data_IF_505814590231
#
_entry.id   IF_505814590231
#
_cell.length_a   1.000
_cell.length_b   1.000
_cell.length_c   1.000
_cell.angle_alpha   90.00
_cell.angle_beta   90.00
_cell.angle_gamma   90.00
#
_symmetry.space_group_name_H-M   'P 1'
#
loop_
_entity.id
_entity.type
_entity.pdbx_description
1 polymer ?
#
# COMPACT_ATOMS: atom_id res chain seq x y z
N UNK A 1 8.91 -26.65 14.63
CA UNK A 1 8.84 -25.46 13.98
C UNK A 1 9.56 -24.87 13.30
N UNK A 2 9.05 -24.08 12.60
CA UNK A 2 9.97 -22.72 11.76
C UNK A 2 9.96 -21.51 13.01
N UNK A 3 10.84 -21.12 12.63
CA UNK A 3 11.20 -19.66 13.37
C UNK A 3 10.25 -18.68 13.12
N UNK A 4 8.81 -17.95 13.48
CA UNK A 4 8.02 -17.59 13.10
C UNK A 4 8.78 -15.75 12.10
N UNK A 5 8.34 -15.42 11.30
CA UNK A 5 8.84 -14.01 10.42
C UNK A 5 7.65 -13.75 10.88
N UNK A 6 7.95 -11.88 11.63
CA UNK A 6 7.24 -10.79 11.80
C UNK A 6 7.61 -9.51 11.43
N UNK A 7 6.64 -9.19 10.42
CA UNK A 7 7.00 -7.96 10.00
C UNK A 7 6.68 -6.54 10.67
N UNK A 8 7.46 -6.15 10.46
CA UNK A 8 7.14 -4.46 11.18
C UNK A 8 6.58 -3.57 10.31
N UNK A 9 5.53 -2.25 11.01
CA UNK A 9 4.99 -1.74 9.68
C UNK A 9 6.00 -0.45 10.26
N UNK A 10 6.31 0.32 9.56
CA UNK A 10 7.59 1.69 9.98
C UNK A 10 6.67 2.66 11.01
N UNK A 11 5.75 2.55 11.40
CA UNK A 11 5.32 3.45 12.90
C UNK A 11 5.76 2.54 13.79
N UNK A 12 5.90 1.37 13.96
CA UNK A 12 6.76 0.13 14.72
C UNK A 12 8.08 1.06 15.09
N UNK A 13 8.52 1.01 14.12
CA UNK A 13 10.20 1.50 14.17
C UNK A 13 10.26 2.95 14.56
N UNK A 14 9.28 3.96 14.14
CA UNK A 14 9.16 4.98 15.29
C UNK A 14 8.86 4.88 16.34
N UNK A 15 8.07 3.91 16.88
CA UNK A 15 7.68 3.53 18.19
C UNK A 15 9.06 3.63 19.15
N UNK A 16 9.62 2.19 18.05
CA UNK A 16 11.17 1.85 18.71
C UNK A 16 12.18 3.07 18.97
N UNK A 17 12.24 4.24 17.61
CA UNK A 17 13.37 5.02 17.74
C UNK A 17 12.57 5.63 19.16
N UNK A 18 11.42 6.53 19.45
CA UNK A 18 11.02 7.04 20.57
C UNK A 18 10.92 6.19 21.98
N UNK A 19 11.56 5.19 22.28
CA UNK A 19 11.67 5.04 23.16
C UNK A 19 10.16 4.21 23.97
N UNK A 20 9.11 4.15 23.32
CA UNK A 20 7.79 3.89 23.73
C UNK A 20 7.92 2.37 23.43
N UNK A 21 8.41 1.48 22.80
CA UNK A 21 8.61 0.08 22.68
C UNK A 21 10.04 -0.15 23.21
N UNK A 22 10.28 -1.58 23.19
CA UNK A 22 11.75 -2.37 23.05
C UNK A 22 12.36 -3.82 22.64
N UNK A 23 12.08 -3.69 21.50
CA UNK A 23 12.16 -4.51 20.22
C UNK A 23 13.70 -4.81 20.85
N UNK A 24 14.07 -5.98 20.50
CA UNK A 24 15.64 -6.05 20.54
C UNK A 24 16.47 -7.83 19.66
N UNK A 25 17.23 -8.20 19.25
CA UNK A 25 17.92 -9.18 18.42
C UNK A 25 17.25 -10.43 19.32
N UNK A 26 16.49 -11.34 18.59
CA UNK A 26 15.80 -12.81 19.27
C UNK A 26 16.58 -13.45 18.71
N UNK A 27 16.32 -15.07 19.17
CA UNK A 27 16.81 -16.39 18.37
C UNK A 27 15.60 -17.04 18.04
N UNK A 28 14.49 -16.46 18.47
CA UNK A 28 12.95 -17.04 18.65
C UNK A 28 11.90 -16.60 17.27
N UNK A 29 12.75 -15.36 17.10
CA UNK A 29 11.59 -14.33 15.93
C UNK A 29 12.81 -14.07 15.03
N UNK A 30 12.40 -13.70 13.72
CA UNK A 30 12.71 -12.85 12.92
C UNK A 30 11.94 -11.66 12.74
N UNK A 31 12.54 -10.37 13.12
CA UNK A 31 12.42 -9.07 12.18
C UNK A 31 12.54 -9.11 10.90
N UNK A 32 11.09 -8.52 10.43
CA UNK A 32 11.09 -8.64 9.10
C UNK A 32 10.77 -7.00 8.51
N UNK A 33 11.36 -6.50 7.86
CA UNK A 33 11.42 -5.41 7.06
C UNK A 33 11.29 -5.51 5.16
N UNK A 34 11.17 -4.64 4.54
CA UNK A 34 11.13 -4.42 3.04
C UNK A 34 11.42 -3.15 2.15
N UNK A 35 11.69 -3.03 1.23
CA UNK A 35 11.95 -1.92 0.26
C UNK A 35 10.49 -0.90 0.55
N UNK A 36 9.63 -1.25 1.20
CA UNK A 36 8.76 0.01 1.44
C UNK A 36 9.20 0.70 2.57
N UNK A 37 9.54 -0.22 3.27
CA UNK A 37 10.05 0.89 4.67
C UNK A 37 11.23 1.79 4.09
N UNK A 38 12.25 0.95 3.10
CA UNK A 38 13.00 2.17 2.33
C UNK A 38 12.33 3.88 1.54
N UNK A 39 11.12 3.03 0.80
CA UNK A 39 10.41 4.17 0.40
C UNK A 39 10.12 5.34 1.11
N UNK A 40 9.73 4.96 2.71
CA UNK A 40 9.40 5.83 3.57
C UNK A 40 10.74 6.67 4.31
N UNK A 41 11.37 5.80 4.83
CA UNK A 41 13.03 6.12 5.46
C UNK A 41 13.53 7.53 4.56
N UNK A 42 13.45 7.21 2.98
CA UNK A 42 13.96 8.07 2.11
C UNK A 42 13.53 9.25 2.23
N UNK A 43 12.21 9.75 3.00
CA UNK A 43 11.39 11.12 3.06
C UNK A 43 12.18 11.21 4.83
N UNK A 44 12.49 10.96 5.37
CA UNK A 44 13.14 11.18 6.63
C UNK A 44 13.74 12.40 6.20
N UNK A 45 14.09 13.12 7.17
CA UNK A 45 15.25 14.26 7.61
C UNK A 45 16.62 13.61 7.99
N UNK A 46 16.19 12.59 8.55
CA UNK A 46 17.20 11.61 9.56
C UNK A 46 17.24 10.05 8.68
N UNK A 47 17.36 9.40 8.12
CA UNK A 47 16.94 8.19 7.56
C UNK A 47 17.84 7.18 8.31
N UNK A 48 19.49 7.67 8.88
CA UNK A 48 20.03 6.46 9.67
C UNK A 48 19.58 6.15 11.05
N UNK A 49 18.72 6.69 11.81
CA UNK A 49 17.86 6.87 12.61
C UNK A 49 17.35 5.07 12.63
N UNK A 50 16.61 5.27 11.47
CA UNK A 50 15.42 4.55 11.47
C UNK A 50 16.27 2.77 10.97
N UNK A 51 17.56 2.92 10.11
CA UNK A 51 18.34 1.75 9.65
C UNK A 51 18.95 1.32 10.98
N UNK A 52 19.21 2.15 11.58
CA UNK A 52 20.00 1.84 13.09
C UNK A 52 19.15 1.18 13.97
N UNK A 53 17.76 1.76 13.95
CA UNK A 53 16.49 0.48 14.47
C UNK A 53 16.83 -0.91 13.93
N UNK A 54 16.58 -0.74 12.50
CA UNK A 54 16.53 -1.97 12.11
C UNK A 54 17.80 -3.00 12.18
N UNK A 55 18.78 -2.30 12.53
CA UNK A 55 19.84 -2.81 12.76
C UNK A 55 20.50 -4.09 13.85
N UNK A 56 19.74 -2.74 14.66
CA UNK A 56 19.93 -2.90 16.17
C UNK A 56 19.11 -4.22 16.73
N UNK A 57 17.85 -4.44 16.15
CA UNK A 57 16.92 -5.13 16.10
C UNK A 57 17.27 -7.22 15.65
N UNK A 58 18.61 -6.70 14.45
CA UNK A 58 18.99 -7.78 13.47
C UNK A 58 18.01 -8.04 12.60
N UNK A 59 16.91 -7.00 12.17
CA UNK A 59 16.18 -7.30 11.21
C UNK A 59 16.36 -7.73 9.68
N UNK A 60 15.50 -8.54 9.29
CA UNK A 60 16.07 -9.04 8.03
C UNK A 60 15.38 -8.55 7.04
N UNK A 61 15.47 -7.79 5.96
CA UNK A 61 14.85 -7.67 4.65
C UNK A 61 14.07 -8.72 3.93
N UNK A 62 12.69 -8.78 3.67
CA UNK A 62 11.71 -9.45 2.79
C UNK A 62 11.59 -9.07 1.28
N UNK A 63 12.13 -9.54 0.33
CA UNK A 63 11.35 -9.24 -0.67
C UNK A 63 10.69 -10.36 -1.56
N UNK A 64 10.23 -9.83 -2.47
CA UNK A 64 9.25 -10.67 -3.82
C UNK A 64 10.28 -11.04 -4.77
N UNK A 65 10.17 -12.29 -4.72
CA UNK A 65 10.82 -12.65 -6.40
C UNK A 65 9.74 -12.82 -7.33
N UNK A 66 10.85 -12.22 -8.67
CA UNK A 66 10.40 -11.83 -10.53
C UNK A 66 11.11 -13.15 -10.79
N UNK A 67 10.10 -13.49 -11.99
CA UNK A 67 10.94 -13.89 -13.02
C UNK A 67 11.60 -13.31 -14.01
N UNK A 68 11.90 -14.21 -15.17
CA UNK A 68 13.01 -13.25 -16.22
C UNK A 68 12.36 -12.31 -16.63
N UNK A 69 10.66 -11.99 -16.51
CA UNK A 69 10.08 -10.90 -17.19
C UNK A 69 9.54 -10.29 -16.44
N UNK A 70 10.38 -9.92 -14.97
CA UNK A 70 9.88 -9.04 -14.44
C UNK A 70 8.44 -8.97 -13.43
N UNK A 71 7.66 -10.82 -13.64
CA UNK A 71 6.41 -10.64 -12.82
C UNK A 71 6.97 -10.87 -11.88
N UNK A 72 5.69 -10.52 -10.43
CA UNK A 72 5.72 -11.04 -9.10
C UNK A 72 5.59 -12.60 -9.47
N UNK A 73 6.54 -13.30 -9.15
CA UNK A 73 6.23 -14.79 -9.15
C UNK A 73 4.96 -15.82 -8.25
N UNK A 74 4.96 -14.66 -6.89
CA UNK A 74 3.78 -15.07 -5.86
C UNK A 74 4.83 -15.70 -4.56
N UNK A 75 5.89 -15.56 -4.72
CA UNK A 75 6.96 -16.19 -3.68
C UNK A 75 7.74 -14.89 -3.13
N UNK A 76 8.54 -14.88 -1.79
CA UNK A 76 9.45 -14.19 -1.14
C UNK A 76 10.42 -14.83 -0.90
N UNK A 77 11.57 -14.27 -0.65
CA UNK A 77 12.64 -14.21 0.57
C UNK A 77 13.39 -13.90 1.45
N UNK A 78 14.16 -14.44 2.02
CA UNK A 78 14.39 -13.32 2.73
C UNK A 78 16.07 -13.07 2.11
N UNK A 79 16.65 -11.79 2.54
CA UNK A 79 17.49 -11.11 2.04
C UNK A 79 18.91 -11.06 3.65
N UNK A 80 19.73 -12.23 3.74
CA UNK A 80 20.43 -12.64 4.91
C UNK A 80 22.07 -12.11 4.86
N UNK A 81 22.13 -11.71 3.43
CA UNK A 81 23.39 -11.62 3.35
C UNK A 81 24.17 -10.44 3.37
N UNK A 82 23.19 -8.75 3.86
CA UNK A 82 23.10 -7.67 3.78
C UNK A 82 22.70 -7.06 4.88
N UNK A 83 23.18 -6.13 5.90
CA UNK A 83 22.71 -4.74 6.66
C UNK A 83 21.58 -4.63 6.30
N UNK A 84 20.41 -3.77 6.88
CA UNK A 84 19.60 -2.59 6.72
C UNK A 84 19.79 -2.04 6.24
N UNK A 85 21.70 -1.17 6.36
CA UNK A 85 22.41 0.20 5.40
C UNK A 85 22.72 -0.64 4.21
N UNK A 86 23.27 -1.87 3.85
CA UNK A 86 24.02 -2.32 2.57
C UNK A 86 22.25 -2.18 1.79
N UNK A 87 21.74 -3.43 2.43
CA UNK A 87 20.23 -3.05 1.47
C UNK A 87 19.65 -1.36 1.23
N UNK A 88 19.23 -0.41 2.01
CA UNK A 88 19.32 1.00 1.48
C UNK A 88 20.05 1.27 0.76
N UNK A 89 21.31 1.39 0.81
CA UNK A 89 22.42 1.78 -0.32
C UNK A 89 22.18 1.53 -1.98
N UNK A 90 21.83 0.03 -1.52
CA UNK A 90 21.04 -0.94 -3.04
C UNK A 90 20.52 -0.20 -3.60
N UNK A 91 19.16 0.14 -2.73
CA UNK A 91 17.75 0.43 -3.23
C UNK A 91 18.02 1.79 -3.68
N UNK A 92 18.76 2.92 -3.24
CA UNK A 92 18.99 4.44 -2.95
C UNK A 92 19.63 4.42 -4.90
N UNK A 93 20.73 3.73 -4.64
CA UNK A 93 21.40 3.52 -6.01
C UNK A 93 20.66 3.10 -7.18
N UNK A 94 20.01 1.74 -6.95
CA UNK A 94 18.50 1.29 -8.26
C UNK A 94 17.86 2.37 -8.66
N UNK A 95 17.10 3.10 -7.59
CA UNK A 95 16.16 4.16 -8.35
C UNK A 95 16.65 5.02 -8.60
N UNK A 96 17.73 5.84 -8.58
CA UNK A 96 18.71 6.77 -8.93
C UNK A 96 18.94 6.87 -10.53
N UNK A 97 19.28 5.44 -11.04
CA UNK A 97 20.07 5.29 -12.04
C UNK A 97 19.02 5.61 -13.26
N UNK A 98 17.54 6.02 -12.75
CA UNK A 98 16.36 5.48 -13.96
C UNK A 98 15.52 7.54 -13.34
N UNK A 99 15.36 8.10 -14.16
CA UNK A 99 14.35 9.48 -13.52
C UNK A 99 13.14 8.79 -13.88
N UNK A 100 12.22 8.26 -12.89
CA UNK A 100 10.88 8.05 -13.05
C UNK A 100 9.89 8.69 -11.63
N UNK A 101 8.94 9.47 -12.35
CA UNK A 101 8.05 9.74 -12.02
C UNK A 101 6.86 8.99 -11.09
N UNK A 102 7.46 8.52 -9.98
CA UNK A 102 6.27 7.09 -9.55
C UNK A 102 4.67 8.13 -9.18
N UNK A 103 4.91 9.34 -9.17
CA UNK A 103 3.52 10.49 -8.97
C UNK A 103 2.34 10.14 -10.37
N UNK A 104 2.83 10.14 -11.19
CA UNK A 104 2.07 10.31 -13.01
C UNK A 104 0.42 9.70 -11.97
N UNK A 105 0.16 9.03 -11.72
CA UNK A 105 -1.21 8.27 -11.28
C UNK A 105 -1.77 8.55 -10.28
N UNK A 106 -0.95 9.52 -9.14
CA UNK A 106 -2.09 10.15 -7.78
C UNK A 106 -2.57 10.63 -7.97
N UNK A 107 -2.59 11.68 -9.40
CA UNK A 107 -3.97 11.99 -9.50
C UNK A 107 -5.45 11.57 -9.75
N UNK A 108 -5.20 10.02 -10.81
CA UNK A 108 -6.27 9.20 -10.96
C UNK A 108 -6.79 8.79 -9.59
N UNK A 109 -5.72 7.96 -8.70
CA UNK A 109 -6.04 7.22 -7.55
C UNK A 109 -6.39 8.29 -6.75
N UNK A 110 -6.33 9.69 -6.43
CA UNK A 110 -6.77 10.65 -5.58
C UNK A 110 -8.04 11.27 -6.06
N UNK A 111 -8.70 11.40 -7.61
CA UNK A 111 -10.21 11.52 -8.12
C UNK A 111 -11.06 10.39 -8.01
N UNK A 112 -10.77 8.89 -8.31
CA UNK A 112 -11.45 7.88 -7.68
C UNK A 112 -11.99 7.73 -6.43
N UNK A 113 -11.28 8.56 -5.52
CA UNK A 113 -11.52 8.23 -3.90
C UNK A 113 -12.42 9.91 -3.51
N UNK A 114 -12.78 10.57 -4.74
CA UNK A 114 -13.94 11.57 -4.25
C UNK A 114 -12.71 13.01 -4.24
N UNK A 115 -11.20 12.85 -4.21
CA UNK A 115 -10.59 14.33 -3.90
C UNK A 115 -10.24 14.77 -5.45
N UNK A 116 -8.53 15.38 -5.23
CA UNK A 116 -8.32 15.79 -6.59
C UNK A 116 -9.02 17.04 -7.10
N UNK A 117 -8.43 17.37 -8.20
CA UNK A 117 -8.68 18.72 -9.20
C UNK A 117 -8.65 17.96 -10.85
N UNK A 118 -9.25 18.44 -11.99
CA UNK A 118 -9.23 17.86 -13.44
C UNK A 118 -7.99 17.87 -13.75
N UNK A 119 -7.57 19.65 -13.56
CA UNK A 119 -6.06 19.70 -14.21
C UNK A 119 -5.01 18.79 -14.32
N UNK A 120 -4.46 18.35 -13.10
CA UNK A 120 -3.76 17.04 -12.81
C UNK A 120 -4.02 15.75 -13.11
N UNK A 121 -5.69 15.57 -13.38
CA UNK A 121 -5.95 14.44 -14.30
C UNK A 121 -5.75 14.44 -15.48
N UNK A 122 -6.32 15.61 -16.12
CA UNK A 122 -6.16 16.04 -17.84
C UNK A 122 -4.25 15.90 -18.63
N UNK A 123 -3.51 16.07 -17.19
CA UNK A 123 -1.97 16.03 -17.93
C UNK A 123 -1.55 15.13 -17.86
N UNK A 124 -2.24 13.93 -17.41
CA UNK A 124 -1.70 12.25 -17.20
C UNK A 124 -1.64 11.30 -18.58
N UNK A 125 -1.85 11.91 -19.96
CA UNK A 125 -1.57 11.58 -21.05
C UNK A 125 -0.48 12.10 -21.89
N UNK A 126 -0.23 13.32 -21.15
CA UNK A 126 1.43 13.55 -21.62
C UNK A 126 2.32 13.45 -20.77
N UNK A 127 1.98 13.64 -19.33
CA UNK A 127 2.96 13.06 -18.68
C UNK A 127 3.22 11.49 -18.52
N UNK A 128 2.26 10.63 -18.80
CA UNK A 128 2.77 9.10 -19.18
C UNK A 128 3.56 9.09 -20.55
N UNK A 129 3.13 9.87 -21.83
CA UNK A 129 3.93 9.91 -22.85
C UNK A 129 5.20 10.61 -22.40
N UNK A 130 5.32 11.37 -22.34
CA UNK A 130 6.90 11.92 -21.92
C UNK A 130 7.35 11.29 -21.09
N UNK A 131 7.00 10.83 -20.16
CA UNK A 131 7.58 9.94 -18.76
C UNK A 131 8.06 8.43 -20.05
N UNK A 132 7.31 7.83 -20.33
CA UNK A 132 7.59 6.87 -21.30
C UNK A 132 8.91 7.04 -23.11
N UNK A 133 8.77 8.18 -23.33
CA UNK A 133 10.02 8.69 -23.79
C UNK A 133 10.71 9.03 -23.51
N UNK A 134 10.97 9.77 -22.09
CA UNK A 134 12.01 10.22 -21.66
C UNK A 134 13.06 9.15 -20.84
N UNK A 135 12.21 7.75 -20.67
CA UNK A 135 12.43 6.06 -20.31
C UNK A 135 13.55 5.69 -21.47
N UNK A 136 13.34 5.94 -22.42
CA UNK A 136 13.72 4.98 -23.97
C UNK A 136 14.70 6.08 -24.63
N UNK A 137 14.74 7.20 -24.01
CA UNK A 137 15.51 8.50 -24.56
C UNK A 137 17.35 7.93 -24.88
N UNK A 138 17.45 6.85 -24.09
CA UNK A 138 19.29 6.62 -24.49
C UNK A 138 19.20 5.04 -24.99
N UNK A 139 18.04 4.25 -25.23
CA UNK A 139 17.82 3.23 -25.80
C UNK A 139 18.71 2.94 -27.20
N UNK A 140 19.90 2.05 -27.05
CA UNK A 140 20.72 2.00 -28.28
C UNK A 140 19.94 1.62 -29.74
N UNK A 141 18.50 1.35 -29.82
CA UNK A 141 17.20 1.18 -31.02
C UNK A 141 16.93 1.85 -31.39
N UNK A 142 15.85 1.27 -32.16
CA UNK A 142 14.56 2.24 -32.92
C UNK A 142 13.57 2.41 -32.21
N UNK A 143 13.01 3.55 -32.14
CA UNK A 143 12.11 3.56 -30.66
C UNK A 143 10.96 4.19 -31.59
N UNK A 144 11.01 4.30 -33.10
CA UNK A 144 10.00 4.98 -34.03
C UNK A 144 8.67 3.38 -33.66
N UNK A 145 8.79 2.78 -33.09
CA UNK A 145 7.34 1.56 -32.23
C UNK A 145 6.54 1.92 -31.50
N UNK A 146 7.81 2.71 -30.45
CA UNK A 146 7.42 2.96 -29.12
C UNK A 146 6.69 4.38 -29.30
N UNK A 147 6.87 5.23 -29.91
CA UNK A 147 6.88 6.66 -30.29
C UNK A 147 5.00 6.11 -30.63
N UNK A 148 5.52 5.66 -31.59
CA UNK A 148 3.74 5.34 -32.03
C UNK A 148 2.76 4.92 -31.01
N UNK A 149 3.12 3.75 -30.61
CA UNK A 149 2.34 3.50 -29.28
C UNK A 149 1.79 4.34 -28.20
N UNK A 150 2.76 5.48 -27.95
CA UNK A 150 2.46 6.03 -27.26
C UNK A 150 1.72 7.25 -28.04
N UNK A 151 1.64 7.43 -28.79
CA UNK A 151 0.63 8.38 -30.02
C UNK A 151 -0.72 7.27 -29.94
N UNK A 152 -0.80 6.08 -29.66
CA UNK A 152 -1.58 5.31 -30.14
C UNK A 152 -2.57 4.99 -28.65
N UNK A 153 -1.74 5.79 -27.39
CA UNK A 153 -2.45 5.41 -25.84
C UNK A 153 -3.38 6.64 -25.78
N UNK A 154 -2.47 7.73 -26.17
CA UNK A 154 -2.55 9.18 -25.29
C UNK A 154 -4.64 9.28 -25.68
N UNK A 155 -4.38 8.97 -26.81
CA UNK A 155 -6.12 10.00 -27.09
C UNK A 155 -6.69 8.71 -26.36
N UNK A 156 -6.53 7.37 -25.78
CA UNK A 156 -7.24 6.44 -25.13
C UNK A 156 -7.73 7.02 -23.71
N UNK A 157 -6.21 7.45 -23.63
CA UNK A 157 -6.56 8.12 -21.69
C UNK A 157 -7.05 9.10 -21.94
N UNK A 158 -7.21 10.23 -22.91
CA UNK A 158 -7.89 11.37 -22.84
C UNK A 158 -9.23 11.20 -22.57
N UNK A 159 -9.83 10.23 -23.42
CA UNK A 159 -10.86 10.21 -23.71
C UNK A 159 -11.79 9.58 -21.87
N UNK A 160 -10.67 8.34 -21.54
CA UNK A 160 -11.21 8.11 -20.46
C UNK A 160 -11.02 9.06 -19.19
N UNK A 161 -10.16 9.97 -19.30
CA UNK A 161 -10.18 10.63 -18.35
C UNK A 161 -11.08 12.24 -18.34
N UNK A 162 -11.92 12.42 -20.03
CA UNK A 162 -12.73 13.68 -20.47
C UNK A 162 -14.25 12.53 -19.63
N UNK A 163 -14.26 11.24 -19.64
CA UNK A 163 -15.29 10.05 -19.06
C UNK A 163 -15.07 10.30 -17.68
N UNK A 164 -14.39 10.74 -16.88
CA UNK A 164 -14.12 10.43 -15.45
C UNK A 164 -14.63 11.94 -15.02
N UNK A 165 -14.12 12.64 -15.70
CA UNK A 165 -14.78 14.10 -15.14
C UNK A 165 -15.95 14.59 -15.91
N UNK A 166 -16.56 13.85 -16.81
CA UNK A 166 -17.82 14.39 -17.08
C UNK A 166 -18.74 14.08 -16.02
N UNK A 167 -18.77 12.17 -15.49
CA UNK A 167 -19.48 11.66 -14.44
C UNK A 167 -19.15 12.41 -13.49
N UNK A 168 -17.88 12.81 -12.98
CA UNK A 168 -17.56 13.76 -11.89
C UNK A 168 -17.16 12.66 -10.39
N UNK A 169 -16.74 13.25 -9.64
CA UNK A 169 -15.71 11.83 -8.75
C UNK A 169 -17.08 12.21 -6.98
N UNK A 170 -18.28 12.33 -7.16
CA UNK A 170 -18.51 12.27 -5.99
C UNK A 170 -18.88 11.16 -5.36
N UNK A 171 -18.09 10.60 -4.22
CA UNK A 171 -17.62 9.66 -3.40
C UNK A 171 -18.98 9.01 -2.91
N UNK A 172 -19.35 9.54 -2.32
CA UNK A 172 -21.18 9.30 -2.10
C UNK A 172 -22.00 8.85 -2.82
N UNK A 173 -21.56 9.73 -4.07
CA UNK A 173 -23.11 8.47 -5.09
C UNK A 173 -22.35 7.23 -5.38
N UNK A 174 -21.30 7.36 -6.17
CA UNK A 174 -20.27 6.26 -5.92
C UNK A 174 -20.62 4.84 -5.00
N UNK A 175 -20.66 5.28 -3.96
CA UNK A 175 -20.62 4.16 -2.62
C UNK A 175 -22.02 4.14 -2.75
N UNK A 176 -23.27 4.79 -3.28
CA UNK A 176 -24.84 4.43 -3.57
C UNK A 176 -24.97 3.91 -4.28
N UNK A 177 -24.36 4.03 -5.25
CA UNK A 177 -24.39 2.87 -7.10
C UNK A 177 -24.03 1.79 -6.39
N UNK A 178 -23.28 1.43 -5.44
CA UNK A 178 -22.85 0.63 -4.66
C UNK A 178 -23.58 -0.51 -3.59
N UNK A 179 -24.90 -0.04 -3.36
CA UNK A 179 -25.57 -0.12 -2.49
C UNK A 179 -25.98 0.26 -1.29
N UNK A 180 -24.72 1.18 -1.12
CA UNK A 180 -24.35 1.77 0.73
C UNK A 180 -24.76 3.20 0.76
N UNK A 181 -26.26 3.64 0.55
CA UNK A 181 -26.47 4.72 0.38
C UNK A 181 -26.52 4.88 1.92
N UNK A 182 -25.91 4.33 2.94
CA UNK A 182 -26.17 4.67 4.27
C UNK A 182 -24.25 4.79 5.16
N UNK A 183 -23.71 4.46 4.18
CA UNK A 183 -22.39 4.92 4.65
C UNK A 183 -22.45 3.42 5.62
N UNK A 184 -23.22 2.59 5.39
CA UNK A 184 -23.11 1.65 6.44
C UNK A 184 -21.73 0.34 6.48
N UNK A 185 -20.92 0.44 5.17
CA UNK A 185 -19.65 -0.46 4.81
C UNK A 185 -18.95 -0.18 6.01
N UNK A 186 -18.46 1.51 6.23
CA UNK A 186 -17.03 1.75 6.91
C UNK A 186 -17.91 1.01 8.55
N UNK A 187 -19.05 0.78 9.03
CA UNK A 187 -19.29 0.07 9.69
C UNK A 187 -19.39 -1.42 10.50
N UNK A 188 -19.01 -2.06 9.28
CA UNK A 188 -18.95 -3.46 8.95
C UNK A 188 -17.69 -3.87 9.94
N UNK A 189 -18.14 -4.86 11.08
CA UNK A 189 -17.48 -5.87 12.05
C UNK A 189 -17.36 -7.21 12.14
N UNK A 190 -16.65 -7.98 12.94
CA UNK A 190 -16.87 -8.83 12.94
C UNK A 190 -15.95 -9.97 11.96
N UNK A 191 -16.24 -11.20 11.77
CA UNK A 191 -15.52 -12.07 10.96
C UNK A 191 -16.45 -11.83 9.43
N UNK A 192 -15.91 -12.63 8.61
CA UNK A 192 -15.61 -12.63 7.33
C UNK A 192 -16.06 -11.47 6.76
N UNK A 193 -15.09 -10.13 6.77
CA UNK A 193 -15.96 -8.79 6.64
C UNK A 193 -16.13 -8.65 4.90
N UNK A 194 -14.78 -9.19 4.79
CA UNK A 194 -15.46 -8.95 3.00
C UNK A 194 -16.53 -9.31 2.68
N UNK A 195 -16.45 -10.77 2.90
CA UNK A 195 -18.07 -11.25 2.57
C UNK A 195 -19.04 -10.62 2.87
N UNK A 196 -18.77 -10.48 3.92
CA UNK A 196 -19.76 -9.43 4.11
C UNK A 196 -19.95 -7.77 3.31
N UNK A 197 -18.99 -7.48 3.23
CA UNK A 197 -19.18 -6.29 2.11
C UNK A 197 -19.43 -6.60 0.74
N UNK A 198 -19.04 -8.11 0.51
CA UNK A 198 -19.92 -8.22 -0.76
C UNK A 198 -21.20 -8.70 -0.78
N UNK A 199 -22.31 -9.08 0.37
CA UNK A 199 -23.27 -9.15 0.17
C UNK A 199 -24.13 -7.86 0.07
N UNK A 200 -23.61 -6.78 0.80
CA UNK A 200 -24.48 -5.27 0.32
C UNK A 200 -23.95 -5.01 -1.22
N UNK A 201 -22.91 -5.15 -2.10
CA UNK A 201 -22.56 -4.61 -2.85
C UNK A 201 -23.14 -5.54 -4.59
N UNK A 202 -23.12 -7.13 -4.08
CA UNK A 202 -23.37 -8.02 -4.79
C UNK A 202 -24.64 -7.67 -5.85
N UNK A 203 -25.85 -7.60 -5.32
CA UNK A 203 -26.84 -6.62 -5.82
C UNK A 203 -26.64 -5.76 -6.75
N UNK A 204 -25.66 -5.10 -6.83
CA UNK A 204 -25.77 -4.21 -8.08
C UNK A 204 -25.40 -4.24 -8.75
N UNK A 205 -24.22 -5.50 -8.49
CA UNK A 205 -23.31 -6.12 -9.62
C UNK A 205 -24.24 -7.16 -10.18
N UNK A 206 -24.76 -7.82 -10.27
CA UNK A 206 -25.45 -8.89 -10.70
C UNK A 206 -25.64 -9.32 -12.14
N UNK A 207 -25.96 -7.78 -13.26
CA UNK A 207 -25.84 -7.94 -14.30
C UNK A 207 -24.85 -7.77 -15.25
N UNK A 208 -23.68 -7.57 -14.06
CA UNK A 208 -21.57 -7.51 -14.73
C UNK A 208 -20.93 -8.89 -14.75
N UNK A 209 -22.06 -9.84 -14.73
CA UNK A 209 -20.93 -11.27 -14.13
C UNK A 209 -19.68 -10.93 -13.14
N UNK A 210 -19.34 -10.03 -12.46
CA UNK A 210 -18.31 -9.61 -11.56
C UNK A 210 -18.38 -10.59 -10.63
N UNK A 211 -17.34 -11.11 -10.24
CA UNK A 211 -17.09 -12.23 -8.77
C UNK A 211 -16.77 -11.26 -7.31
N UNK A 212 -16.73 -11.73 -6.48
CA UNK A 212 -16.00 -10.85 -5.40
C UNK A 212 -14.35 -10.88 -5.74
N UNK A 213 -14.04 -12.12 -5.80
CA UNK A 213 -12.47 -11.97 -6.38
C UNK A 213 -12.39 -11.22 -7.21
N UNK A 214 -12.88 -11.04 -8.36
CA UNK A 214 -12.49 -10.04 -9.37
C UNK A 214 -13.36 -8.89 -8.68
N UNK A 215 -14.05 -8.12 -8.11
CA UNK A 215 -14.13 -7.16 -7.67
C UNK A 215 -13.11 -6.39 -6.51
N UNK A 216 -12.45 -7.29 -5.70
CA UNK A 216 -11.81 -7.34 -4.74
C UNK A 216 -10.01 -7.22 -5.45
N UNK A 217 -9.75 -7.54 -6.38
CA UNK A 217 -9.25 -7.39 -7.04
C UNK A 217 -8.05 -8.57 -7.35
N UNK A 218 -8.53 -9.74 -6.68
CA UNK A 218 -7.54 -11.04 -6.28
C UNK A 218 -7.60 -11.86 -7.63
N UNK A 219 -8.68 -11.63 -8.61
CA UNK A 219 -8.51 -12.37 -9.95
C UNK A 219 -9.03 -11.35 -10.88
N UNK A 220 -8.15 -10.45 -11.30
CA UNK A 220 -8.85 -9.30 -12.09
C UNK A 220 -9.09 -9.72 -13.41
N UNK A 221 -10.38 -9.28 -14.29
CA UNK A 221 -10.46 -9.30 -15.54
C UNK A 221 -9.74 -9.96 -16.84
N UNK A 222 -8.87 -8.41 -16.86
CA UNK A 222 -7.40 -8.44 -17.32
C UNK A 222 -6.26 -9.06 -16.31
N UNK A 223 -5.86 -9.76 -16.43
CA UNK A 223 -4.30 -10.54 -15.88
C UNK A 223 -3.36 -10.14 -16.01
N UNK A 224 -3.24 -9.17 -17.35
CA UNK A 224 -1.87 -8.47 -17.73
C UNK A 224 -0.94 -9.81 -18.41
N UNK A 225 -1.40 -10.54 -18.57
CA UNK A 225 -0.51 -11.73 -19.02
C UNK A 225 0.05 -12.61 -17.62
N UNK A 226 -0.13 -12.12 -16.57
CA UNK A 226 -0.32 -13.35 -15.60
C UNK A 226 -1.33 -14.71 -15.33
N UNK A 227 -0.71 -16.05 -15.80
CA UNK A 227 -1.70 -16.97 -15.75
C UNK A 227 -2.08 -17.21 -14.00
N UNK A 228 -1.46 -16.97 -13.22
CA UNK A 228 -1.84 -16.74 -11.59
C UNK A 228 -1.69 -15.22 -11.13
N UNK A 229 -2.87 -14.81 -10.79
CA UNK A 229 -2.61 -13.36 -10.19
C UNK A 229 -2.05 -13.51 -8.81
N UNK A 230 -0.80 -12.77 -8.45
CA UNK A 230 -0.21 -12.74 -7.79
C UNK A 230 -0.84 -12.00 -6.36
N UNK A 231 -0.63 -12.99 -4.77
CA UNK A 231 -1.55 -12.50 -4.03
C UNK A 231 -1.34 -10.81 -3.32
N UNK A 232 0.06 -10.44 -3.29
CA UNK A 232 0.53 -9.23 -3.66
C UNK A 232 -0.09 -8.20 -4.02
N UNK A 233 -0.61 -8.55 -5.46
CA UNK A 233 -1.31 -7.62 -5.94
C UNK A 233 -2.75 -7.61 -5.72
N UNK A 234 -3.06 -8.55 -5.27
CA UNK A 234 -4.39 -8.71 -5.53
C UNK A 234 -4.89 -8.12 -3.99
N UNK A 235 -4.45 -8.19 -3.01
CA UNK A 235 -3.75 -7.50 -1.98
C UNK A 235 -3.94 -6.07 -1.59
N UNK A 236 -3.03 -5.33 -3.02
CA UNK A 236 -3.33 -3.72 -3.37
C UNK A 236 -4.64 -3.60 -3.51
N UNK A 237 -4.81 -4.31 -4.80
CA UNK A 237 -6.08 -3.92 -5.34
C UNK A 237 -7.38 -3.92 -4.26
N UNK A 238 -7.53 -4.87 -3.31
CA UNK A 238 -8.09 -4.85 -2.56
C UNK A 238 -8.38 -4.01 -1.66
N UNK A 239 -7.24 -3.50 -1.16
CA UNK A 239 -6.99 -2.38 -0.34
C UNK A 239 -7.51 -0.74 -1.08
N UNK A 240 -7.34 -0.78 -2.28
CA UNK A 240 -7.90 0.23 -2.88
C UNK A 240 -9.30 0.36 -2.75
N UNK A 241 -9.86 -0.69 -3.14
CA UNK A 241 -11.15 -0.93 -3.37
C UNK A 241 -11.94 -1.03 -2.04
N UNK A 242 -11.37 -0.89 -1.09
CA UNK A 242 -12.13 -0.63 0.44
C UNK A 242 -11.44 0.60 0.62
N UNK A 243 -10.67 1.52 0.14
CA UNK A 243 -10.50 3.14 0.46
C UNK A 243 -11.86 3.63 -0.14
N UNK A 244 -12.27 3.29 -1.61
CA UNK A 244 -13.50 3.80 -2.68
C UNK A 244 -14.70 3.51 -1.47
N UNK A 245 -15.12 2.48 -1.31
CA UNK A 245 -16.18 1.91 -0.38
C UNK A 245 -16.33 2.34 0.83
N UNK A 246 -15.09 2.62 1.54
CA UNK A 246 -15.38 3.87 2.58
C UNK A 246 -15.20 2.17 4.24
N UNK A 247 -14.50 1.56 3.79
CA UNK A 247 -14.27 0.17 4.70
C UNK A 247 -12.83 0.81 4.81
N UNK A 248 -12.75 1.13 6.57
CA UNK A 248 -11.80 1.25 7.50
C UNK A 248 -10.88 2.41 6.66
N UNK A 249 -11.69 3.52 5.42
CA UNK A 249 -10.76 4.20 4.11
C UNK A 249 -10.32 5.52 5.38
N UNK A 250 -9.07 5.94 4.60
CA UNK A 250 -8.20 7.22 4.91
C UNK A 250 -8.85 8.23 4.65
N UNK A 251 -9.31 9.53 4.63
CA UNK A 251 -9.11 10.89 4.08
C UNK A 251 -8.30 11.15 3.74
N UNK A 252 -6.65 10.73 4.16
CA UNK A 252 -6.03 10.95 3.37
C UNK A 252 -5.92 10.59 1.80
N UNK A 253 -6.48 9.74 1.06
CA UNK A 253 -6.80 9.09 0.07
C UNK A 253 -7.06 10.19 -0.68
N UNK A 254 -8.27 11.20 -0.31
CA UNK A 254 -8.42 12.36 -1.38
C UNK A 254 -7.65 13.40 -1.59
N UNK A 255 -6.18 13.04 -0.96
CA UNK A 255 -5.32 14.08 -0.88
C UNK A 255 -3.90 14.05 -1.74
N UNK A 256 -3.83 14.27 -2.96
CA UNK A 256 -2.78 14.00 -3.81
C UNK A 256 -1.07 13.82 -3.05
N UNK A 257 -0.90 15.04 -2.11
CA UNK A 257 0.25 15.16 -1.22
C UNK A 257 0.21 13.75 -0.05
N UNK A 258 -0.55 13.02 0.34
CA UNK A 258 -0.62 11.88 0.93
C UNK A 258 -1.45 11.12 0.37
N UNK A 259 -1.42 10.72 -0.52
CA UNK A 259 -2.08 8.99 -1.32
C UNK A 259 -1.31 8.16 -0.97
N UNK A 260 0.50 8.78 -1.51
CA UNK A 260 2.03 7.64 -1.11
C UNK A 260 1.71 6.80 -0.04
N UNK A 261 1.53 7.59 1.12
CA UNK A 261 0.66 6.74 2.71
C UNK A 261 0.10 5.79 2.57
N UNK A 262 -1.44 5.84 2.05
CA UNK A 262 -2.44 5.11 1.37
C UNK A 262 -2.04 3.93 1.13
N UNK A 263 -1.26 3.87 -0.12
CA UNK A 263 -0.33 2.98 -0.73
C UNK A 263 0.77 2.44 -0.27
N UNK A 264 1.65 2.95 0.33
CA UNK A 264 2.50 2.61 2.06
C UNK A 264 1.85 1.64 2.71
N UNK A 265 0.77 1.81 3.51
CA UNK A 265 0.06 1.08 4.56
C UNK A 265 -0.33 -0.41 3.47
N UNK A 266 -0.92 0.12 2.50
CA UNK A 266 -1.47 -1.53 1.54
C UNK A 266 -0.15 -2.43 1.07
N UNK A 267 1.32 -1.57 0.76
CA UNK A 267 2.42 -2.43 0.64
C UNK A 267 2.66 -2.97 1.91
N UNK A 268 2.46 -2.40 3.13
CA UNK A 268 3.25 -3.07 4.45
C UNK A 268 2.26 -4.40 4.86
N UNK A 269 0.73 -4.28 4.22
CA UNK A 269 -0.44 -5.02 4.41
C UNK A 269 0.13 -6.47 3.00
N UNK A 270 0.67 -6.20 2.23
CA UNK A 270 1.06 -6.81 1.23
C UNK A 270 2.08 -7.92 1.48
N UNK A 271 3.36 -7.17 1.66
CA UNK A 271 4.25 -8.12 2.29
C UNK A 271 4.21 -8.99 4.20
N UNK A 272 3.23 -7.82 4.61
CA UNK A 272 3.02 -9.07 5.79
C UNK A 272 2.03 -10.48 5.77
N UNK A 273 1.89 -10.79 4.78
CA UNK A 273 1.10 -11.58 4.57
C UNK A 273 2.11 -13.25 3.93
N UNK A 274 2.90 -12.82 4.16
CA UNK A 274 4.46 -13.40 3.51
C UNK A 274 5.02 -13.97 4.89
N UNK A 275 4.30 -13.55 6.48
CA UNK A 275 4.96 -13.45 7.53
C UNK A 275 4.02 -14.30 8.19
N UNK A 276 4.10 -14.28 9.68
CA UNK A 276 3.45 -15.48 10.81
C UNK A 276 2.62 -14.48 11.48
N UNK A 277 3.06 -13.06 11.79
CA UNK A 277 2.37 -11.86 11.98
C UNK A 277 3.20 -10.36 11.37
N UNK A 278 2.29 -9.67 11.23
CA UNK A 278 2.26 -7.82 11.15
C UNK A 278 2.35 -7.18 12.51
N UNK A 279 3.12 -6.36 12.79
CA UNK A 279 2.61 -5.53 14.22
C UNK A 279 2.75 -3.91 13.51
N UNK A 280 1.75 -3.33 13.85
CA UNK A 280 1.35 -1.97 13.48
C UNK A 280 1.06 -1.26 14.89
N UNK A 281 0.91 -0.17 14.87
CA UNK A 281 0.23 1.01 15.55
C UNK A 281 -1.19 1.32 15.29
N UNK A 282 -1.60 1.43 13.77
CA UNK A 282 -2.58 1.81 13.19
C UNK A 282 -3.77 1.28 13.03
N UNK A 283 -4.59 1.08 13.59
CA UNK A 283 -5.56 0.27 14.06
C UNK A 283 -6.51 -0.47 12.75
N UNK A 284 -6.59 0.96 11.42
CA UNK A 284 -6.63 0.77 10.40
C UNK A 284 -6.34 -0.37 10.09
N UNK A 285 -4.96 -0.24 9.34
CA UNK A 285 -4.03 -1.02 8.89
C UNK A 285 -4.25 -2.35 9.36
N UNK A 286 -4.46 -2.72 10.58
CA UNK A 286 -4.67 -4.00 11.37
C UNK A 286 -6.16 -4.60 10.96
N UNK A 287 -6.83 -3.68 10.75
CA UNK A 287 -8.41 -4.49 10.43
C UNK A 287 -8.32 -4.69 9.30
N UNK A 288 -7.89 -4.26 8.57
CA UNK A 288 -7.79 -4.25 6.98
C UNK A 288 -6.86 -5.62 6.50
N UNK A 289 -6.16 -5.60 7.22
CA UNK A 289 -5.02 -6.72 7.11
C UNK A 289 -6.01 -8.30 7.82
N UNK A 290 -6.79 -7.79 8.85
CA UNK A 290 -7.41 -8.86 9.25
C UNK A 290 -8.57 -9.41 8.65
N UNK A 291 -9.33 -8.65 7.73
CA UNK A 291 -10.23 -8.86 7.21
C UNK A 291 -10.04 -9.33 5.82
N UNK A 292 -8.33 -8.89 5.18
CA UNK A 292 -8.08 -9.77 3.97
C UNK A 292 -7.56 -10.65 4.21
N UNK A 293 -6.75 -10.90 5.02
CA UNK A 293 -6.47 -12.44 5.57
C UNK A 293 -7.10 -13.50 5.94
N UNK A 294 -8.19 -13.20 6.77
CA UNK A 294 -9.72 -13.90 6.58
C UNK A 294 -9.66 -14.47 5.58
N UNK A 295 -10.30 -13.69 4.48
CA UNK A 295 -10.76 -13.72 3.38
C UNK A 295 -10.36 -14.70 2.41
N UNK A 296 -8.76 -14.40 2.45
CA UNK A 296 -7.81 -15.09 1.33
C UNK A 296 -7.09 -16.69 2.37
N UNK A 297 -7.48 -16.72 3.59
CA UNK A 297 -7.33 -17.63 4.42
C UNK A 297 -5.51 -17.50 4.78
N UNK A 298 -5.26 -16.43 4.88
CA UNK A 298 -3.81 -16.14 5.04
C UNK A 298 -3.12 -16.43 6.76
N UNK A 299 -2.48 -17.35 6.97
CA UNK A 299 -2.17 -17.55 8.02
C UNK A 299 -1.15 -16.76 8.86
N UNK A 300 -1.30 -15.35 9.03
CA UNK A 300 -0.12 -14.50 9.45
C UNK A 300 -1.76 -13.78 10.04
N UNK A 301 -0.70 -13.35 11.18
CA UNK A 301 -1.68 -12.99 12.73
C UNK A 301 -1.49 -10.71 12.37
N UNK A 302 -2.52 -10.12 12.48
CA UNK A 302 -2.08 -8.57 12.73
C UNK A 302 -2.69 -8.64 13.78
N UNK A 303 -1.31 -7.44 14.36
CA UNK A 303 -1.42 -7.50 15.43
C UNK A 303 -1.31 -5.71 15.86
N UNK A 304 -2.24 -5.67 16.73
CA UNK A 304 -2.18 -3.46 17.18
C UNK A 304 -1.31 -3.83 18.94
N UNK A 305 0.11 -2.63 17.77
CA UNK A 305 0.67 -2.15 19.50
C UNK A 305 0.16 -0.96 19.93
N UNK A 306 -0.68 -0.97 20.87
CA UNK A 306 -1.13 -0.17 21.84
C UNK A 306 -0.09 0.58 22.70
N UNK A 307 -0.29 1.95 22.60
CA UNK A 307 0.45 3.13 23.57
C UNK A 307 -0.35 2.84 24.75
N UNK A 308 0.62 2.17 26.18
CA UNK A 308 -0.03 2.38 27.13
C UNK A 308 0.13 3.97 27.54
N UNK A 309 -0.74 5.02 28.18
CA UNK A 309 -0.48 5.94 28.40
C UNK A 309 -0.47 5.81 29.85
N UNK A 310 1.15 6.67 29.96
CA UNK A 310 1.46 6.74 31.07
C UNK A 310 0.99 8.07 31.87
N UNK A 311 0.24 7.87 32.65
CA UNK A 311 -0.35 9.04 33.75
C UNK A 311 0.78 9.37 34.41
N UNK A 312 1.72 10.90 33.57
CA UNK A 312 2.34 11.41 34.46
C UNK A 312 1.95 12.10 35.72
N UNK A 313 2.41 11.29 36.94
CA UNK A 313 1.91 11.55 38.44
C UNK A 313 2.47 13.00 38.64
N UNK A 314 1.91 14.53 38.56
CA UNK A 314 1.60 15.60 38.50
C UNK A 314 1.84 15.32 40.32
N UNK A 315 3.25 15.49 40.70
CA UNK A 315 3.03 15.53 42.35
C UNK A 315 3.40 17.28 42.70
N UNK A 316 1.74 17.73 43.03
CA UNK A 316 1.40 18.78 43.21
C UNK A 316 2.12 19.04 44.49
N UNK A 317 3.05 19.23 45.17
CA UNK A 317 3.84 20.23 45.85
C UNK A 317 3.07 20.91 46.16
N UNK A 318 2.25 20.62 47.23
CA UNK A 318 1.75 21.67 48.67
C UNK A 318 2.94 22.16 49.22
N UNK A 319 3.79 23.06 49.20
CA UNK A 319 4.34 23.95 50.16
C UNK A 319 3.81 25.58 50.74
N UNK A 320 2.73 24.95 51.39
CA UNK A 320 2.48 26.08 52.89
C UNK A 320 3.36 27.19 52.94
N UNK A 321 3.25 28.11 53.00
CA UNK A 321 3.29 29.02 53.61
C UNK A 321 2.47 30.71 52.23
N UNK A 322 2.05 31.43 52.95
CA UNK A 322 1.67 31.93 54.32
C UNK A 322 0.19 31.75 54.58
#
# INVERSE_FOLDING_TARGET
MSIPLVYIDQNIIGLQLQGHINLSKRDDVIWVYSKEHFTEIKRASEPEKYLDVLNNIDATMLDLIFDENWKITGEARLVNDLTPFENYQNYIEAIADVEFDETIFDPFQVWVNGGGDEGPLKELSENLADQVLRLTSDLPFDRTEMANKVATIKPVIDSMVDELISNGNDIKKTRAAFGDEKGTIGGVSGENQVAQIWDIISPSMESSGVSCDQFFGFDPVDKQGYELWPLYLGIIGCNAVMDILGFQAEKKCRKINKIQNVRSDASHIGMGAYCSAILSEDKRLVKRAKAIYEYKNIDTSPILIEKTATKSNQQTDNASAD
#
